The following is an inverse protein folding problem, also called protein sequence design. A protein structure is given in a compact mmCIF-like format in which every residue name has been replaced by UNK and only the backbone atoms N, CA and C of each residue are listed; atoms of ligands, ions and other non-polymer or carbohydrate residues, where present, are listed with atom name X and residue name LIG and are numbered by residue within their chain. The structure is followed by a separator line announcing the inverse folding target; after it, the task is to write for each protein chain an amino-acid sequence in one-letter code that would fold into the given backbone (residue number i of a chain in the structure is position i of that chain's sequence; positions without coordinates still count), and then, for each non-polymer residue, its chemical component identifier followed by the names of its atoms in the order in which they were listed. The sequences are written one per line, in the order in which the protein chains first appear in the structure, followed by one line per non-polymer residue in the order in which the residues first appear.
data_IF_997312111811
#
_entry.id   IF_997312111811
#
_cell.length_a   1.000
_cell.length_b   1.000
_cell.length_c   1.000
_cell.angle_alpha   90.00
_cell.angle_beta   90.00
_cell.angle_gamma   90.00
#
_symmetry.space_group_name_H-M   'P 1'
#
loop_
_entity.id
_entity.type
_entity.pdbx_description
1 polymer ?
#
# COMPACT_ATOMS: atom_id res chain seq x y z
N UNK A 1 12.31 12.95 -0.20
CA UNK A 1 13.80 12.63 0.12
C UNK A 1 13.76 11.44 -0.68
N UNK A 2 13.58 10.10 -0.80
CA UNK A 2 14.11 9.08 -1.22
C UNK A 2 13.80 9.34 -2.64
N UNK A 3 12.36 9.58 -3.32
CA UNK A 3 12.21 9.87 -4.99
C UNK A 3 13.02 10.61 -5.63
N UNK A 4 13.31 11.59 -5.13
CA UNK A 4 14.08 12.65 -5.43
C UNK A 4 15.64 11.82 -5.61
N UNK A 5 16.41 11.23 -4.65
CA UNK A 5 17.26 10.06 -4.47
C UNK A 5 17.16 9.54 -5.24
N UNK A 6 16.33 8.65 -5.94
CA UNK A 6 16.26 7.68 -6.69
C UNK A 6 15.99 7.79 -8.60
N UNK A 7 15.28 9.73 -8.35
CA UNK A 7 15.32 10.22 -9.67
C UNK A 7 16.55 10.65 -10.25
N UNK A 8 17.55 11.28 -9.36
CA UNK A 8 18.84 12.18 -9.51
C UNK A 8 19.82 11.10 -9.89
N UNK A 9 19.92 10.20 -9.25
CA UNK A 9 21.05 8.90 -8.80
C UNK A 9 22.11 9.39 -9.27
N UNK A 10 21.74 9.64 -10.94
CA UNK A 10 22.73 9.54 -12.05
C UNK A 10 23.64 10.93 -12.35
N UNK A 11 22.87 11.96 -11.28
CA UNK A 11 23.44 13.37 -11.03
C UNK A 11 24.51 13.15 -10.19
N UNK A 12 23.98 12.97 -8.85
CA UNK A 12 24.64 12.65 -7.79
C UNK A 12 26.33 12.25 -7.43
N UNK A 13 27.01 12.79 -7.06
CA UNK A 13 28.70 12.32 -6.87
C UNK A 13 28.61 11.35 -6.81
N UNK A 14 29.46 10.19 -7.65
CA UNK A 14 29.60 8.59 -7.49
C UNK A 14 30.45 8.54 -6.96
N UNK A 15 30.55 6.75 -6.05
CA UNK A 15 31.50 6.31 -5.42
C UNK A 15 31.87 5.11 -5.77
N UNK A 16 33.06 4.81 -6.43
CA UNK A 16 33.24 3.73 -6.95
C UNK A 16 33.52 2.48 -5.62
N UNK A 17 33.08 1.30 -5.71
CA UNK A 17 32.63 0.15 -5.03
C UNK A 17 33.09 -0.92 -5.55
N UNK A 18 33.80 -1.62 -4.98
CA UNK A 18 34.30 -3.30 -5.27
C UNK A 18 32.91 -4.29 -5.24
N UNK A 19 32.69 -4.37 -6.16
CA UNK A 19 32.22 -5.38 -6.13
C UNK A 19 32.31 -6.93 -6.94
N UNK A 20 31.76 -8.27 -6.11
CA UNK A 20 32.15 -9.46 -6.51
C UNK A 20 32.85 -9.70 -8.18
N UNK A 21 32.26 -8.80 -8.71
CA UNK A 21 32.67 -9.07 -10.60
C UNK A 21 33.36 -8.14 -11.31
N UNK A 22 33.71 -6.88 -10.50
CA UNK A 22 34.50 -5.82 -10.85
C UNK A 22 34.48 -4.35 -9.64
N UNK A 23 34.30 -2.99 -10.26
CA UNK A 23 34.09 -1.85 -9.81
C UNK A 23 32.77 -1.63 -10.70
N UNK A 24 31.83 -1.37 -9.66
CA UNK A 24 30.61 -0.32 -10.08
C UNK A 24 30.44 0.87 -9.33
N UNK A 25 30.24 1.61 -9.86
CA UNK A 25 30.27 3.09 -9.59
C UNK A 25 28.87 3.68 -9.02
N UNK A 26 28.16 4.09 -7.81
CA UNK A 26 26.79 4.04 -7.32
C UNK A 26 26.98 5.61 -6.88
N UNK A 27 25.84 6.59 -6.97
CA UNK A 27 25.83 7.72 -5.97
C UNK A 27 25.71 8.04 -4.92
N UNK A 28 26.32 8.49 -4.16
CA UNK A 28 26.73 8.31 -2.95
C UNK A 28 25.55 8.32 -1.55
N UNK A 29 24.44 8.78 -2.37
CA UNK A 29 22.91 8.55 -1.53
C UNK A 29 23.04 7.30 -1.32
N UNK A 30 23.24 5.86 -2.02
CA UNK A 30 22.95 4.38 -2.41
C UNK A 30 23.72 3.97 -1.26
N UNK A 31 22.58 4.33 -0.17
CA UNK A 31 23.27 3.51 1.48
C UNK A 31 23.95 2.54 1.76
N UNK A 32 22.52 1.58 0.40
CA UNK A 32 22.46 0.34 -0.21
C UNK A 32 23.65 -0.19 -0.10
N UNK A 33 24.71 0.33 -1.33
CA UNK A 33 25.50 -0.24 -1.85
C UNK A 33 27.06 0.32 -1.02
N UNK A 34 26.96 1.67 -0.59
CA UNK A 34 28.18 2.50 -0.41
C UNK A 34 28.55 2.21 1.31
N UNK A 35 27.52 2.26 2.11
CA UNK A 35 27.28 1.70 3.20
C UNK A 35 26.64 0.67 4.11
N UNK A 36 26.76 -0.36 3.71
CA UNK A 36 25.74 -1.68 3.67
C UNK A 36 25.82 -1.80 5.35
N UNK A 37 26.44 -1.68 6.03
CA UNK A 37 26.33 -2.15 7.57
C UNK A 37 25.55 -1.07 8.45
N UNK A 38 25.01 0.20 7.98
CA UNK A 38 24.49 1.55 7.92
C UNK A 38 22.70 0.79 7.56
N UNK A 39 22.83 0.50 5.97
CA UNK A 39 21.96 -0.04 5.33
C UNK A 39 21.38 -1.10 5.86
N UNK A 40 21.94 -2.00 6.66
CA UNK A 40 21.10 -3.09 7.39
C UNK A 40 20.85 -3.29 8.86
N UNK A 41 20.61 -1.86 8.85
CA UNK A 41 20.30 -1.25 10.72
C UNK A 41 19.02 -0.54 10.09
N UNK A 42 19.18 0.35 9.29
CA UNK A 42 17.84 0.75 8.86
C UNK A 42 16.68 0.05 7.99
N UNK A 43 17.32 -0.95 7.01
CA UNK A 43 16.38 -2.10 6.31
C UNK A 43 15.74 -2.80 8.05
N UNK A 44 16.40 -3.20 8.59
CA UNK A 44 15.68 -3.73 9.92
C UNK A 44 14.90 -2.53 10.12
N UNK A 45 15.06 -1.57 10.79
CA UNK A 45 14.28 -0.44 10.91
C UNK A 45 12.94 -0.95 10.58
N UNK A 46 12.99 -0.24 8.70
CA UNK A 46 11.95 -0.33 8.06
C UNK A 46 11.00 -1.50 8.14
N UNK A 47 11.79 -2.92 8.12
CA UNK A 47 10.67 -3.98 8.65
C UNK A 47 9.98 -3.94 9.57
N UNK A 48 10.65 -3.53 10.69
CA UNK A 48 9.71 -3.29 12.17
C UNK A 48 8.43 -1.90 11.68
N UNK A 49 8.76 -1.18 11.08
CA UNK A 49 7.45 0.08 11.06
C UNK A 49 6.13 -0.89 11.16
N UNK A 50 5.89 -1.82 10.21
CA UNK A 50 4.35 -2.09 9.59
C UNK A 50 3.86 -2.75 11.21
N UNK A 51 4.66 -3.91 11.52
CA UNK A 51 4.56 -4.96 12.83
C UNK A 51 4.02 -3.95 13.70
N UNK A 52 5.10 -2.83 14.22
CA UNK A 52 5.01 -1.75 15.25
C UNK A 52 3.69 -1.03 15.51
N UNK A 53 3.61 -0.43 14.11
CA UNK A 53 1.83 0.20 13.91
C UNK A 53 0.95 -0.95 13.99
N UNK A 54 0.56 -2.05 13.58
CA UNK A 54 0.15 -3.29 13.83
C UNK A 54 -0.03 -3.51 15.21
N UNK A 55 0.72 -3.80 16.38
CA UNK A 55 0.85 -3.55 17.75
C UNK A 55 0.33 -2.45 18.30
N UNK A 56 0.79 -1.11 17.97
CA UNK A 56 -0.18 -0.27 18.54
C UNK A 56 -2.04 -0.07 18.17
N UNK A 57 -2.06 -0.55 17.10
CA UNK A 57 -3.50 -0.28 16.51
C UNK A 57 -4.08 -1.62 17.22
N UNK A 58 -3.63 -2.97 17.78
CA UNK A 58 -4.37 -3.83 18.46
C UNK A 58 -4.32 -3.08 20.08
N UNK A 59 -3.20 -2.66 20.54
CA UNK A 59 -3.30 -2.22 21.60
C UNK A 59 -4.50 -0.91 22.22
N UNK A 60 -4.56 0.53 20.97
CA UNK A 60 -5.75 1.41 20.74
C UNK A 60 -6.88 0.23 20.82
N UNK A 61 -7.34 -0.50 20.25
CA UNK A 61 -8.75 -1.66 20.11
C UNK A 61 -8.58 -2.42 21.27
N UNK A 62 -8.05 -2.67 22.42
CA UNK A 62 -7.72 -3.46 23.45
C UNK A 62 -8.18 -2.18 24.98
N UNK A 63 -8.23 -1.04 24.41
CA UNK A 63 -8.44 -0.33 25.69
C UNK A 63 -10.10 0.35 25.50
N UNK A 64 -11.25 -0.29 24.65
CA UNK A 64 -12.32 -0.41 24.13
C UNK A 64 -12.52 -1.63 24.63
N UNK A 65 -14.37 -2.23 24.91
CA UNK A 65 -14.93 -3.33 24.39
C UNK A 65 -15.28 -3.79 23.32
N UNK A 66 -14.27 -4.83 22.64
CA UNK A 66 -14.66 -4.94 21.25
C UNK A 66 -15.72 -5.22 20.97
N UNK A 67 -17.23 -5.63 21.14
CA UNK A 67 -18.28 -5.67 21.32
C UNK A 67 -18.58 -3.81 20.20
N UNK A 68 -18.30 -3.34 21.40
CA UNK A 68 -18.37 -1.22 20.60
C UNK A 68 -17.46 -1.00 19.31
N UNK A 69 -16.20 -1.96 19.47
CA UNK A 69 -15.32 -1.45 18.16
C UNK A 69 -15.91 -1.90 16.71
N UNK A 70 -16.22 -2.94 17.24
CA UNK A 70 -16.91 -3.72 16.27
C UNK A 70 -18.67 -3.21 15.35
N UNK A 71 -19.28 -2.56 16.34
CA UNK A 71 -20.72 -2.29 16.41
C UNK A 71 -20.41 -0.94 15.43
N UNK A 72 -19.29 -0.18 15.53
CA UNK A 72 -19.34 0.96 14.74
C UNK A 72 -19.97 1.47 13.68
N UNK A 73 -21.36 1.68 12.91
CA UNK A 73 -21.63 1.72 11.29
C UNK A 73 -20.72 2.27 10.52
N UNK A 74 -19.99 3.70 11.29
CA UNK A 74 -19.59 4.38 10.43
C UNK A 74 -17.92 4.11 10.00
N UNK A 75 -17.63 2.96 10.42
CA UNK A 75 -16.26 2.46 10.74
C UNK A 75 -16.62 1.08 9.60
N UNK A 76 -17.89 0.31 9.51
CA UNK A 76 -18.17 -0.21 8.51
C UNK A 76 -18.59 -0.23 7.36
N UNK A 77 -19.58 0.80 7.19
CA UNK A 77 -19.45 1.86 6.09
C UNK A 77 -18.55 2.14 4.43
N UNK A 78 -17.44 3.03 6.36
CA UNK A 78 -15.94 3.33 5.25
C UNK A 78 -15.14 2.33 4.66
N UNK A 79 -15.13 1.11 5.70
CA UNK A 79 -14.76 -0.56 5.23
C UNK A 79 -14.94 -1.08 4.21
N UNK A 80 -16.60 -1.26 4.14
CA UNK A 80 -16.84 -1.09 2.79
C UNK A 80 -17.14 -0.48 1.31
N UNK A 81 -17.11 0.47 1.66
CA UNK A 81 -16.60 1.66 0.05
C UNK A 81 -15.40 1.30 -0.10
N UNK A 82 -14.24 1.61 1.26
CA UNK A 82 -13.42 1.91 1.00
C UNK A 82 -12.67 0.13 -0.01
N UNK A 83 -13.33 -0.69 0.18
CA UNK A 83 -12.70 -1.93 -0.41
C UNK A 83 -13.46 -2.20 -1.48
N UNK A 84 -14.90 -1.85 -1.79
CA UNK A 84 -15.61 -2.42 -2.57
C UNK A 84 -15.59 -1.06 -3.97
N UNK A 85 -15.89 -0.38 -3.49
CA UNK A 85 -16.26 0.88 -4.31
C UNK A 85 -15.10 1.60 -5.19
N UNK A 86 -13.97 2.00 -4.30
CA UNK A 86 -12.33 2.22 -4.84
C UNK A 86 -11.97 2.12 -5.73
N UNK A 87 -12.00 0.52 -5.78
CA UNK A 87 -11.73 -0.69 -6.99
C UNK A 87 -12.50 -0.07 -8.20
N UNK A 88 -13.57 -0.47 -7.95
CA UNK A 88 -14.64 0.25 -9.24
C UNK A 88 -14.60 1.52 -9.73
N UNK A 89 -14.47 2.37 -9.01
CA UNK A 89 -13.42 3.70 -9.40
C UNK A 89 -12.62 3.33 -10.33
N UNK A 90 -11.43 2.91 -9.61
CA UNK A 90 -10.24 3.03 -10.48
C UNK A 90 -10.38 2.40 -11.97
N UNK A 91 -11.25 1.31 -11.67
CA UNK A 91 -11.13 0.49 -13.08
C UNK A 91 -11.94 1.52 -14.01
N UNK A 92 -12.92 2.07 -13.79
CA UNK A 92 -13.96 2.76 -14.39
C UNK A 92 -13.08 3.90 -15.55
N UNK A 93 -12.43 4.43 -13.92
CA UNK A 93 -11.34 5.36 -14.60
C UNK A 93 -10.08 4.82 -15.55
N UNK A 94 -9.08 4.15 -15.11
CA UNK A 94 -8.70 3.42 -16.05
C UNK A 94 -9.38 2.90 -17.51
N UNK A 95 -10.30 2.22 -17.77
CA UNK A 95 -11.21 2.32 -18.70
C UNK A 95 -11.59 3.48 -19.73
N UNK A 96 -11.78 4.41 -18.85
CA UNK A 96 -12.00 5.76 -19.49
C UNK A 96 -10.82 6.12 -20.08
N UNK A 97 -9.49 6.38 -19.87
CA UNK A 97 -8.38 7.06 -20.00
C UNK A 97 -7.79 5.94 -20.74
N UNK A 98 -7.79 4.64 -21.06
CA UNK A 98 -7.46 3.63 -21.81
C UNK A 98 -8.23 3.84 -23.08
N UNK A 99 -9.56 3.74 -23.49
CA UNK A 99 -10.43 4.06 -24.44
C UNK A 99 -10.33 5.91 -25.24
N UNK A 100 -9.73 6.39 -24.33
CA UNK A 100 -9.29 8.08 -24.86
C UNK A 100 -8.18 8.06 -25.21
N UNK A 101 -7.55 6.81 -25.17
CA UNK A 101 -5.96 6.63 -25.82
C UNK A 101 -4.45 7.64 -24.91
N UNK A 102 -5.10 8.29 -23.95
CA UNK A 102 -4.21 9.24 -22.95
C UNK A 102 -3.23 7.80 -22.27
N UNK A 103 -3.63 6.80 -21.99
CA UNK A 103 -2.84 5.82 -21.00
C UNK A 103 -3.12 4.34 -21.69
N UNK A 104 -2.10 3.69 -22.78
CA UNK A 104 -2.84 2.67 -23.01
C UNK A 104 -2.35 1.74 -22.00
N UNK A 105 -3.37 1.25 -21.31
CA UNK A 105 -3.12 -0.14 -20.23
C UNK A 105 -3.16 -1.43 -20.74
N UNK A 106 -2.57 -2.07 -20.29
CA UNK A 106 -2.74 -3.57 -20.19
C UNK A 106 -3.65 -4.12 -19.47
N UNK A 107 -4.99 -5.26 -19.86
CA UNK A 107 -5.28 -5.58 -18.71
C UNK A 107 -4.73 -6.32 -17.62
N UNK A 108 -3.91 -6.59 -17.18
CA UNK A 108 -2.67 -7.12 -16.42
C UNK A 108 -2.50 -6.00 -15.31
N UNK A 109 -2.15 -4.68 -15.89
CA UNK A 109 -1.46 -3.56 -15.30
C UNK A 109 -3.10 -2.85 -14.89
N UNK A 110 -4.31 -2.88 -15.21
CA UNK A 110 -4.87 -2.32 -14.91
C UNK A 110 -5.69 -3.50 -13.55
N UNK A 111 -5.55 -4.68 -14.19
CA UNK A 111 -5.94 -5.86 -12.91
C UNK A 111 -5.23 -5.51 -11.81
N UNK A 112 -3.98 -5.92 -11.63
CA UNK A 112 -3.29 -5.81 -10.48
C UNK A 112 -3.47 -4.22 -9.85
N UNK A 113 -3.29 -3.26 -10.51
CA UNK A 113 -4.11 -1.45 -10.11
C UNK A 113 -5.01 -2.02 -9.05
N UNK A 114 -6.24 -2.24 -9.53
CA UNK A 114 -7.63 -2.90 -9.19
C UNK A 114 -7.41 -3.51 -7.46
N UNK A 115 -6.85 -4.58 -8.02
CA UNK A 115 -6.26 -5.70 -6.72
C UNK A 115 -5.57 -4.66 -5.78
N UNK A 116 -4.43 -3.97 -6.00
CA UNK A 116 -3.91 -3.13 -5.14
C UNK A 116 -4.83 -2.59 -4.29
N UNK A 117 -6.31 -1.87 -5.11
CA UNK A 117 -6.93 -0.54 -4.48
C UNK A 117 -8.14 -1.29 -3.60
N UNK A 118 -8.47 -2.57 -3.73
CA UNK A 118 -9.01 -3.58 -2.90
C UNK A 118 -8.57 -3.85 -1.66
N UNK A 119 -7.08 -3.54 -1.36
CA UNK A 119 -6.52 -3.90 0.15
C UNK A 119 -6.77 -3.14 1.27
N UNK A 120 -6.99 -3.26 2.15
CA UNK A 120 -7.41 -3.09 3.46
C UNK A 120 -6.87 -1.32 3.42
N UNK A 121 -7.29 -0.43 4.77
CA UNK A 121 -7.14 0.56 5.13
C UNK A 121 -5.36 0.89 5.19
N UNK A 122 -4.62 1.99 5.12
CA UNK A 122 -3.59 2.36 4.99
C UNK A 122 -2.81 2.42 6.83
N UNK A 123 -2.72 1.92 7.17
CA UNK A 123 -2.22 1.31 8.44
C UNK A 123 -1.08 2.64 8.80
N UNK A 124 -0.78 3.36 8.16
CA UNK A 124 0.12 4.79 8.44
C UNK A 124 -0.89 5.70 9.18
N UNK A 125 -2.07 5.47 7.95
CA UNK A 125 -3.11 7.02 8.48
C UNK A 125 -3.28 6.91 10.10
N UNK A 126 -3.82 5.32 10.58
CA UNK A 126 -4.09 4.74 11.74
C UNK A 126 -3.09 5.39 12.62
N UNK A 127 -1.83 4.71 12.62
CA UNK A 127 -0.71 5.33 13.43
C UNK A 127 -0.48 6.74 12.97
N UNK A 128 -0.91 7.22 12.55
CA UNK A 128 -0.69 8.96 12.64
C UNK A 128 -2.11 9.13 13.54
N UNK A 129 -3.10 8.62 13.03
CA UNK A 129 -4.53 8.97 14.06
C UNK A 129 -4.07 8.68 15.79
N UNK A 130 -3.39 7.78 15.97
CA UNK A 130 -3.15 7.36 17.84
C UNK A 130 -1.75 8.15 17.68
N UNK A 131 -1.05 8.54 16.44
CA UNK A 131 0.22 9.41 17.51
C UNK A 131 -0.04 10.87 17.67
N UNK A 132 -0.97 11.32 17.10
CA UNK A 132 -1.55 12.78 17.37
C UNK A 132 -3.12 12.73 18.08
N UNK A 133 -3.23 11.83 18.65
CA UNK A 133 -4.89 11.36 19.20
C UNK A 133 -5.83 11.93 18.89
N UNK A 134 -5.84 11.75 17.33
CA UNK A 134 -6.96 12.37 16.52
C UNK A 134 -7.65 10.68 15.95
N UNK A 135 -9.15 10.80 16.96
CA UNK A 135 -9.61 9.74 16.52
C UNK A 135 -9.21 8.22 15.96
N UNK A 136 -8.33 8.23 17.23
CA UNK A 136 -7.41 6.77 17.26
C UNK A 136 -8.37 5.28 16.97
N UNK A 137 -9.14 5.28 18.14
CA UNK A 137 -10.18 4.51 18.47
C UNK A 137 -10.74 3.94 16.71
N UNK A 138 -11.36 5.02 16.25
CA UNK A 138 -11.60 4.69 14.90
C UNK A 138 -11.19 4.41 13.63
N UNK A 139 -9.88 4.94 13.66
CA UNK A 139 -9.09 4.74 12.20
C UNK A 139 -8.58 3.36 13.00
N UNK A 140 -8.17 2.71 13.76
CA UNK A 140 -8.08 1.41 13.83
C UNK A 140 -9.59 0.58 13.88
N UNK A 141 -10.57 1.26 13.90
CA UNK A 141 -11.62 0.31 13.80
C UNK A 141 -12.04 -0.09 12.14
N UNK A 142 -11.79 1.41 11.52
CA UNK A 142 -11.72 1.07 9.95
C UNK A 142 -10.18 0.20 9.78
N UNK A 143 -8.93 0.07 9.86
CA UNK A 143 -7.97 -0.94 10.19
C UNK A 143 -8.98 -2.17 10.19
N UNK A 144 -9.35 -2.62 11.18
CA UNK A 144 -9.60 -4.07 11.62
C UNK A 144 -10.64 -4.39 10.52
N UNK A 145 -11.87 -3.55 10.28
CA UNK A 145 -13.07 -4.27 9.79
C UNK A 145 -12.75 -4.33 8.27
N UNK A 146 -11.64 -3.43 7.89
CA UNK A 146 -11.72 -3.49 6.31
C UNK A 146 -10.53 -3.96 5.97
N UNK A 147 -9.53 -5.06 6.86
CA UNK A 147 -8.70 -6.01 6.92
C UNK A 147 -9.87 -7.50 6.52
N UNK A 148 -10.65 -7.60 7.54
CA UNK A 148 -11.63 -8.55 7.48
C UNK A 148 -12.51 -8.44 6.72
N UNK A 149 -12.86 -7.53 5.79
CA UNK A 149 -13.75 -7.07 4.56
C UNK A 149 -12.83 -7.52 3.90
N UNK A 150 -11.90 -7.15 3.28
CA UNK A 150 -10.86 -7.32 2.50
C UNK A 150 -10.46 -9.04 2.13
N UNK A 151 -10.39 -9.71 3.12
CA UNK A 151 -9.80 -10.80 3.51
C UNK A 151 -11.38 -12.07 1.98
N UNK A 152 -12.35 -11.51 2.66
CA UNK A 152 -13.71 -11.51 1.96
C UNK A 152 -13.48 -11.13 0.33
N UNK A 153 -13.51 -9.83 0.25
CA UNK A 153 -13.58 -9.32 -0.90
C UNK A 153 -12.17 -9.62 -1.91
N UNK A 154 -11.20 -9.69 -1.35
CA UNK A 154 -10.04 -10.15 -2.37
C UNK A 154 -10.45 -10.91 -3.75
N UNK A 155 -11.22 -12.27 -3.14
CA UNK A 155 -11.27 -13.68 -3.62
C UNK A 155 -12.67 -13.46 -4.74
N UNK A 156 -13.07 -11.91 -4.42
CA UNK A 156 -14.48 -11.56 -4.98
C UNK A 156 -14.04 -10.82 -5.93
N UNK A 157 -12.99 -9.92 -6.00
CA UNK A 157 -12.32 -9.10 -7.23
C UNK A 157 -11.13 -9.89 -8.24
N UNK A 158 -11.08 -10.80 -7.74
CA UNK A 158 -10.20 -11.82 -8.74
C UNK A 158 -11.40 -12.32 -9.81
N UNK A 159 -12.44 -13.12 -9.11
CA UNK A 159 -13.48 -13.50 -9.94
C UNK A 159 -14.20 -12.40 -10.95
N UNK A 160 -14.23 -11.34 -10.39
CA UNK A 160 -15.11 -9.93 -11.34
C UNK A 160 -14.20 -10.04 -12.38
N UNK A 161 -12.60 -9.81 -12.21
CA UNK A 161 -11.75 -9.36 -13.03
C UNK A 161 -11.44 -10.46 -14.09
N UNK A 162 -11.23 -12.02 -14.05
CA UNK A 162 -11.24 -12.88 -14.37
C UNK A 162 -12.78 -12.77 -15.41
N UNK A 163 -14.23 -12.87 -15.08
CA UNK A 163 -15.29 -12.62 -16.21
C UNK A 163 -15.03 -11.45 -16.94
N UNK A 164 -14.32 -9.75 -16.18
CA UNK A 164 -13.88 -9.14 -17.18
C UNK A 164 -13.34 -9.54 -18.22
N UNK A 165 -12.15 -10.32 -18.21
CA UNK A 165 -10.82 -10.57 -19.41
C UNK A 165 -11.53 -11.21 -20.24
N UNK A 166 -12.76 -12.70 -19.92
CA UNK A 166 -13.56 -13.15 -20.54
C UNK A 166 -14.52 -13.06 -21.30
N UNK A 167 -14.59 -11.78 -21.21
CA UNK A 167 -15.81 -10.83 -21.48
C UNK A 167 -14.99 -10.47 -22.63
N UNK A 168 -13.92 -10.12 -23.09
CA UNK A 168 -13.19 -9.12 -23.90
C UNK A 168 -13.08 -8.18 -24.19
N UNK A 169 -13.25 -7.30 -22.63
CA UNK A 169 -13.48 -6.06 -22.72
C UNK A 169 -12.04 -5.49 -22.75
N UNK A 170 -10.64 -5.97 -22.60
CA UNK A 170 -9.44 -5.47 -23.53
C UNK A 170 -9.09 -6.49 -23.91
N UNK A 171 -9.66 -6.27 -25.40
CA UNK A 171 -8.40 -6.47 -26.52
C UNK A 171 -7.96 -5.73 -27.45
#
# INVERSE_FOLDING_TARGET
LGLFIWLFQDKLPQVTIAVKDGTASYGFLRLDKTLPWFYKALDYLSKLASPLSWICIGATLAEIPMKKAIVQKDAWAYSLIKVMLIPVINFVLLLAVNKLGILPVSFEGMATTVIMMAAPTATVAASYAISFDKESVFASNCSLISTAVAVFAMPVWIIILEVIKNLGLFM
#
